data_IF_054618853655
#
_entry.id   IF_054618853655
#
_cell.length_a   1.000
_cell.length_b   1.000
_cell.length_c   1.000
_cell.angle_alpha   90.00
_cell.angle_beta   90.00
_cell.angle_gamma   90.00
#
_symmetry.space_group_name_H-M   'P 1'
#
loop_
_entity.id
_entity.type
_entity.pdbx_description
1 polymer ?
#
# COMPACT_ATOMS: atom_id res chain seq x y z
N UNK A 1 3.97 -25.85 -50.03
CA UNK A 1 3.24 -24.52 -49.11
C UNK A 1 2.86 -24.12 -47.72
N UNK A 2 3.70 -23.11 -46.77
CA UNK A 2 3.39 -22.99 -45.92
C UNK A 2 2.10 -22.23 -45.37
N UNK A 3 0.97 -22.91 -44.62
CA UNK A 3 -0.35 -22.10 -43.46
C UNK A 3 -0.53 -22.49 -42.73
N UNK A 4 0.46 -22.19 -41.37
CA UNK A 4 0.09 -22.20 -39.88
C UNK A 4 -1.03 -21.22 -39.82
N UNK A 5 -2.13 -21.61 -39.23
CA UNK A 5 -3.04 -20.89 -38.32
C UNK A 5 -3.22 -20.91 -37.22
N UNK A 6 -2.53 -20.15 -35.97
CA UNK A 6 -2.88 -19.91 -34.99
C UNK A 6 -3.74 -19.56 -34.35
N UNK A 7 -4.77 -20.07 -33.61
CA UNK A 7 -6.00 -19.30 -33.01
C UNK A 7 -6.05 -18.86 -31.98
N UNK A 8 -5.46 -17.61 -31.36
CA UNK A 8 -5.06 -16.76 -30.48
C UNK A 8 -6.19 -17.29 -29.34
N UNK A 9 -6.02 -17.33 -28.25
CA UNK A 9 -6.85 -17.69 -26.72
C UNK A 9 -6.85 -16.09 -26.23
N UNK A 10 -7.84 -15.81 -26.60
CA UNK A 10 -8.49 -14.18 -25.90
C UNK A 10 -8.57 -14.29 -24.88
N UNK A 11 -8.23 -14.72 -23.55
CA UNK A 11 -8.43 -14.57 -22.19
C UNK A 11 -8.48 -13.09 -22.04
N UNK A 12 -10.10 -12.78 -21.89
CA UNK A 12 -10.49 -11.54 -21.19
C UNK A 12 -10.73 -11.76 -19.89
N UNK A 13 -9.47 -11.10 -19.08
CA UNK A 13 -9.41 -10.65 -17.78
C UNK A 13 -10.36 -10.04 -17.35
N UNK A 14 -11.66 -10.04 -17.17
CA UNK A 14 -12.49 -9.55 -16.12
C UNK A 14 -11.99 -9.02 -14.34
N UNK A 15 -10.86 -7.90 -14.78
CA UNK A 15 -10.20 -7.69 -13.66
C UNK A 15 -11.55 -6.58 -12.89
N UNK A 16 -12.35 -7.74 -11.72
CA UNK A 16 -12.64 -6.60 -11.15
C UNK A 16 -12.25 -6.51 -9.73
N UNK A 17 -12.76 -4.63 -9.84
CA UNK A 17 -12.13 -4.09 -7.97
C UNK A 17 -10.62 -4.39 -8.13
N UNK A 18 -9.79 -3.60 -9.10
CA UNK A 18 -8.56 -3.94 -8.32
C UNK A 18 -8.35 -2.90 -7.73
N UNK A 19 -8.05 -3.34 -6.43
CA UNK A 19 -8.04 -2.64 -4.94
C UNK A 19 -6.89 -1.24 -4.72
N UNK A 20 -7.98 -0.19 -5.09
CA UNK A 20 -7.53 1.28 -4.17
C UNK A 20 -7.13 0.84 -2.62
N UNK A 21 -6.15 1.22 -2.44
CA UNK A 21 -5.87 1.42 -0.96
C UNK A 21 -6.68 3.00 -0.08
N UNK A 22 -7.56 2.00 0.91
CA UNK A 22 -7.87 3.27 1.61
C UNK A 22 -7.41 4.30 1.99
N UNK A 23 -5.98 4.58 1.63
CA UNK A 23 -5.03 5.91 2.27
C UNK A 23 -5.78 6.85 0.87
N UNK A 24 -5.99 6.35 -0.46
CA UNK A 24 -6.80 7.45 -1.37
C UNK A 24 -8.38 7.68 -1.09
N UNK A 25 -9.17 7.04 -0.57
CA UNK A 25 -10.45 7.07 0.11
C UNK A 25 -10.23 8.57 0.81
N UNK A 26 -9.37 8.71 1.82
CA UNK A 26 -8.96 9.56 3.19
C UNK A 26 -8.34 11.16 2.48
N UNK A 27 -8.18 11.08 1.13
CA UNK A 27 -7.33 12.59 0.94
C UNK A 27 -9.10 12.72 0.25
N UNK A 28 -9.85 11.97 -0.31
CA UNK A 28 -11.38 11.76 -0.61
C UNK A 28 -12.02 12.58 0.49
N UNK A 29 -12.46 12.36 1.39
CA UNK A 29 -13.32 12.22 2.79
C UNK A 29 -12.78 13.53 2.93
N UNK A 30 -11.73 13.88 3.26
CA UNK A 30 -11.11 15.55 3.93
C UNK A 30 -11.03 16.34 3.06
N UNK A 31 -10.68 16.35 1.19
CA UNK A 31 -10.67 17.00 0.41
C UNK A 31 -12.32 17.56 0.39
N UNK A 32 -12.99 16.64 0.43
CA UNK A 32 -14.65 16.92 0.33
C UNK A 32 -14.73 17.07 2.22
N UNK A 33 -14.61 17.67 2.87
CA UNK A 33 -14.83 17.92 4.59
C UNK A 33 -15.89 18.76 3.81
N UNK A 34 -17.26 18.28 4.79
CA UNK A 34 -18.66 18.57 4.21
C UNK A 34 -18.49 20.17 4.07
N UNK A 35 -18.84 20.70 2.58
CA UNK A 35 -19.86 21.73 2.33
C UNK A 35 -21.02 21.19 2.30
N UNK A 36 -21.27 21.95 3.54
CA UNK A 36 -23.21 22.12 3.74
C UNK A 36 -23.54 22.54 2.45
N UNK A 37 -24.22 21.29 1.71
CA UNK A 37 -25.10 21.48 0.71
C UNK A 37 -26.34 21.07 0.88
N UNK A 38 -27.04 22.77 0.64
CA UNK A 38 -28.40 23.03 1.25
C UNK A 38 -29.37 22.42 0.05
N UNK A 39 -29.58 21.05 -0.17
CA UNK A 39 -30.87 20.29 -0.63
C UNK A 39 -31.89 20.62 -1.05
N UNK A 40 -32.37 21.71 -0.35
CA UNK A 40 -33.62 22.29 -1.00
C UNK A 40 -33.32 23.49 -1.63
N UNK A 41 -32.42 24.13 -1.81
CA UNK A 41 -31.79 25.08 -3.08
C UNK A 41 -31.10 24.31 -4.66
N UNK A 42 -31.01 23.31 -4.09
CA UNK A 42 -30.80 22.74 -5.85
C UNK A 42 -31.61 22.85 -6.70
N UNK A 43 -31.23 23.24 -8.04
CA UNK A 43 -32.55 23.19 -8.90
C UNK A 43 -32.12 21.72 -9.79
N UNK A 44 -32.95 20.93 -8.83
CA UNK A 44 -32.97 19.72 -9.65
C UNK A 44 -33.35 19.28 -10.68
N UNK A 45 -34.43 20.29 -11.58
CA UNK A 45 -34.52 20.27 -13.07
C UNK A 45 -34.12 20.59 -13.82
N UNK A 46 -32.69 21.54 -13.99
CA UNK A 46 -31.67 21.63 -14.56
C UNK A 46 -30.80 21.08 -14.38
N UNK A 47 -30.53 19.77 -13.78
CA UNK A 47 -29.58 19.03 -13.83
C UNK A 47 -29.11 18.26 -15.26
N UNK A 48 -29.92 18.17 -15.85
CA UNK A 48 -29.33 17.39 -17.43
C UNK A 48 -29.61 15.72 -17.13
N UNK A 49 -30.17 15.19 -15.94
CA UNK A 49 -30.34 14.28 -16.02
C UNK A 49 -31.49 13.14 -16.14
N UNK A 50 -31.70 12.20 -16.97
CA UNK A 50 -32.83 11.24 -17.25
C UNK A 50 -33.06 10.57 -15.75
N UNK A 51 -33.54 10.87 -14.69
CA UNK A 51 -33.95 10.41 -13.76
C UNK A 51 -34.87 9.09 -14.15
N UNK A 52 -35.49 8.73 -15.12
CA UNK A 52 -36.67 7.80 -15.41
C UNK A 52 -35.47 7.10 -15.76
N UNK A 53 -34.47 7.03 -16.80
CA UNK A 53 -33.25 5.94 -17.15
C UNK A 53 -32.64 5.42 -16.12
N UNK A 54 -32.38 6.38 -15.38
CA UNK A 54 -31.34 6.21 -13.76
C UNK A 54 -32.19 5.00 -13.22
N UNK A 55 -33.53 5.21 -12.80
CA UNK A 55 -34.30 4.86 -12.47
C UNK A 55 -34.41 3.16 -12.73
N UNK A 56 -34.81 3.00 -14.11
CA UNK A 56 -34.82 1.88 -14.85
C UNK A 56 -33.72 0.87 -14.97
N UNK A 57 -32.45 1.58 -15.03
CA UNK A 57 -31.20 1.14 -14.73
C UNK A 57 -30.83 0.29 -13.52
N UNK A 58 -31.83 0.52 -12.58
CA UNK A 58 -31.33 0.32 -11.09
C UNK A 58 -32.52 -0.91 -10.70
N UNK A 59 -33.49 -1.31 -11.86
CA UNK A 59 -34.22 -2.31 -11.43
C UNK A 59 -33.63 -3.39 -11.74
N UNK A 60 -32.63 -3.53 -13.15
CA UNK A 60 -32.51 -4.81 -13.53
C UNK A 60 -31.25 -5.75 -13.06
N UNK A 61 -30.58 -5.19 -11.61
CA UNK A 61 -29.30 -5.86 -11.09
C UNK A 61 -29.96 -6.45 -9.79
N UNK A 62 -31.09 -7.33 -9.45
CA UNK A 62 -31.16 -7.95 -8.17
C UNK A 62 -32.07 -9.29 -8.49
N UNK A 63 -31.27 -10.62 -8.86
CA UNK A 63 -30.67 -11.50 -8.25
C UNK A 63 -29.94 -12.15 -8.03
N UNK A 64 -29.37 -12.14 -6.55
CA UNK A 64 -28.70 -13.19 -5.73
C UNK A 64 -29.07 -14.27 -5.21
N UNK A 65 -29.48 -15.32 -5.05
CA UNK A 65 -29.75 -16.42 -3.93
C UNK A 65 -29.43 -16.67 -2.74
N UNK A 66 -30.12 -16.60 -1.57
CA UNK A 66 -29.56 -16.82 -0.16
C UNK A 66 -28.87 -17.92 -0.06
N UNK A 67 -28.01 -17.78 0.41
CA UNK A 67 -26.82 -18.64 1.05
C UNK A 67 -27.19 -18.58 2.79
N UNK A 68 -26.97 -20.20 3.08
CA UNK A 68 -27.11 -20.23 3.86
C UNK A 68 -26.47 -20.71 5.13
N UNK A 69 -27.27 -20.10 6.57
CA UNK A 69 -26.80 -19.49 7.83
C UNK A 69 -25.68 -21.18 8.42
N UNK A 70 -24.79 -21.58 8.99
CA UNK A 70 -23.84 -22.66 9.38
C UNK A 70 -24.04 -22.17 11.14
N UNK A 71 -24.25 -23.05 11.61
CA UNK A 71 -24.85 -22.71 13.04
C UNK A 71 -23.25 -22.77 14.00
N UNK A 72 -22.70 -22.51 15.17
CA UNK A 72 -21.52 -22.67 15.41
C UNK A 72 -21.58 -23.56 16.60
N UNK A 73 -20.41 -24.24 16.42
CA UNK A 73 -19.79 -25.50 17.67
C UNK A 73 -18.85 -24.71 18.63
N UNK A 74 -19.40 -25.03 19.84
CA UNK A 74 -18.44 -24.35 20.90
C UNK A 74 -16.88 -24.69 20.94
N UNK A 75 -16.61 -23.97 21.34
CA UNK A 75 -14.59 -25.21 21.98
C UNK A 75 -14.30 -24.93 23.33
N UNK A 76 -13.28 -25.49 23.68
CA UNK A 76 -13.79 -25.52 25.35
C UNK A 76 -12.14 -24.75 25.89
N UNK A 77 -11.68 -24.63 26.94
CA UNK A 77 -11.03 -23.71 27.85
C UNK A 77 -9.64 -23.65 27.57
N UNK A 78 -9.12 -22.77 27.07
CA UNK A 78 -7.44 -22.66 27.47
C UNK A 78 -7.02 -22.22 29.09
N UNK A 79 -5.61 -23.42 28.96
CA UNK A 79 -4.94 -23.19 30.34
C UNK A 79 -3.81 -22.31 30.45
N UNK A 80 -3.56 -21.70 31.45
CA UNK A 80 -2.38 -20.52 31.88
C UNK A 80 -1.62 -20.58 31.06
N UNK A 81 -0.61 -20.08 30.38
CA UNK A 81 0.74 -19.57 30.45
C UNK A 81 1.23 -18.92 30.89
N UNK A 82 2.72 -18.84 31.50
CA UNK A 82 3.58 -18.19 32.35
C UNK A 82 4.61 -17.10 31.50
N UNK A 83 4.18 -16.11 32.60
CA UNK A 83 4.95 -15.08 32.19
C UNK A 83 6.76 -15.05 32.16
N UNK A 84 7.53 -14.51 30.93
CA UNK A 84 8.70 -13.37 31.83
C UNK A 84 8.55 -11.93 31.21
N UNK A 85 8.82 -11.32 32.42
CA UNK A 85 9.97 -10.10 32.56
C UNK A 85 10.26 -9.19 31.80
N UNK A 86 10.26 -8.15 31.80
CA UNK A 86 10.49 -7.12 31.34
C UNK A 86 12.04 -6.16 31.35
N UNK A 87 12.58 -5.78 30.40
CA UNK A 87 13.93 -5.31 30.50
C UNK A 87 13.51 -3.69 30.03
N UNK A 88 14.14 -2.58 30.21
CA UNK A 88 14.55 -1.56 30.38
C UNK A 88 14.87 -0.69 29.34
N UNK A 89 14.80 0.59 28.38
CA UNK A 89 14.26 1.56 27.80
C UNK A 89 16.23 2.20 27.46
N UNK A 90 16.28 2.81 25.90
CA UNK A 90 16.84 4.01 25.74
C UNK A 90 18.73 4.02 26.12
N UNK A 91 19.24 5.35 24.96
CA UNK A 91 18.73 6.29 24.19
C UNK A 91 19.84 6.14 23.08
N UNK A 92 18.96 7.19 21.52
CA UNK A 92 19.32 7.56 20.77
C UNK A 92 20.80 7.89 19.95
N UNK A 93 20.66 7.82 18.53
CA UNK A 93 21.47 8.06 17.37
C UNK A 93 22.83 8.19 17.40
N UNK A 94 23.54 7.27 16.69
CA UNK A 94 24.56 7.70 15.87
C UNK A 94 24.37 6.83 14.61
N UNK A 95 23.91 7.10 13.27
CA UNK A 95 24.29 5.98 12.18
C UNK A 95 25.26 6.38 11.27
N UNK A 96 26.24 5.69 11.54
CA UNK A 96 27.49 5.71 11.07
C UNK A 96 27.18 5.57 9.64
N UNK A 97 27.92 6.08 8.55
CA UNK A 97 28.54 5.76 7.57
C UNK A 97 28.33 4.60 7.26
N UNK A 98 27.87 3.68 6.77
CA UNK A 98 28.52 2.28 5.28
C UNK A 98 27.13 2.48 4.67
N UNK A 99 26.97 3.60 3.96
CA UNK A 99 25.61 2.90 2.70
C UNK A 99 26.25 2.59 1.44
N UNK A 100 27.07 1.41 1.98
CA UNK A 100 27.55 0.84 0.72
C UNK A 100 27.19 -0.81 0.65
N UNK A 101 25.97 -1.25 0.64
CA UNK A 101 26.01 -2.88 0.34
C UNK A 101 26.05 -2.81 -0.75
N UNK A 102 27.56 -3.17 -1.06
CA UNK A 102 28.16 -3.90 -1.61
C UNK A 102 29.11 -5.33 -1.74
N UNK A 103 28.57 -5.55 0.02
CA UNK A 103 28.99 -7.16 0.23
C UNK A 103 27.60 -7.89 0.46
N UNK A 104 26.70 -7.68 -0.04
CA UNK A 104 25.12 -8.54 0.01
C UNK A 104 24.60 -8.71 -1.31
N UNK A 105 25.25 -8.80 -2.26
CA UNK A 105 24.68 -8.72 -3.61
C UNK A 105 24.53 -10.21 -3.80
N UNK A 106 25.29 -11.31 -3.43
CA UNK A 106 25.10 -12.67 -4.20
C UNK A 106 23.81 -13.38 -3.01
N UNK A 107 23.72 -13.40 -1.79
CA UNK A 107 22.66 -14.20 -1.13
C UNK A 107 21.54 -13.57 -1.22
N UNK A 108 21.27 -11.98 -1.52
CA UNK A 108 20.10 -11.18 -1.40
C UNK A 108 19.17 -11.34 -2.91
N UNK A 109 20.06 -12.12 -4.08
CA UNK A 109 19.50 -12.31 -5.14
C UNK A 109 18.91 -13.80 -5.15
N UNK A 110 19.29 -14.53 -4.68
CA UNK A 110 18.25 -15.70 -4.26
C UNK A 110 16.85 -15.54 -3.17
N UNK A 111 17.25 -14.98 -2.63
CA UNK A 111 15.72 -14.30 -1.34
C UNK A 111 14.90 -13.22 -2.38
N UNK A 112 14.87 -12.65 -3.70
CA UNK A 112 14.22 -11.75 -4.63
C UNK A 112 13.71 -13.00 -5.18
N UNK A 113 13.79 -14.10 -5.60
CA UNK A 113 13.63 -15.04 -5.88
C UNK A 113 13.78 -14.18 -8.26
N UNK A 114 14.93 -13.54 -8.28
CA UNK A 114 14.97 -12.61 -9.21
C UNK A 114 14.02 -11.65 -9.62
N UNK A 115 12.88 -10.90 -8.55
CA UNK A 115 12.19 -10.00 -8.63
C UNK A 115 13.09 -8.49 -8.43
N UNK A 116 13.46 -8.22 -9.37
CA UNK A 116 14.08 -6.49 -9.30
C UNK A 116 13.33 -5.97 -9.90
N UNK A 117 13.13 -4.73 -9.16
CA UNK A 117 12.05 -3.66 -9.27
C UNK A 117 12.83 -2.70 -10.73
N UNK A 118 11.91 -1.78 -11.21
CA UNK A 118 12.30 -0.60 -12.46
C UNK A 118 13.31 0.11 -12.24
N UNK A 119 13.26 0.17 -10.32
CA UNK A 119 14.28 1.34 -9.93
C UNK A 119 14.96 0.88 -9.00
N UNK A 120 15.06 -0.65 -9.24
CA UNK A 120 17.18 -1.10 -8.64
C UNK A 120 18.18 -0.59 -8.63
N UNK A 121 18.71 0.00 -10.51
CA UNK A 121 19.86 0.53 -10.31
C UNK A 121 19.74 1.61 -10.31
N UNK A 122 18.60 2.30 -10.22
CA UNK A 122 18.38 4.35 -10.06
C UNK A 122 19.64 4.47 -9.02
N UNK A 123 19.93 5.73 -8.99
CA UNK A 123 20.68 6.57 -8.12
C UNK A 123 20.08 7.95 -7.75
N UNK A 124 19.40 8.47 -9.00
CA UNK A 124 18.43 9.62 -9.03
C UNK A 124 17.18 9.52 -9.48
N UNK A 125 16.56 10.43 -9.19
CA UNK A 125 14.77 10.49 -9.93
C UNK A 125 15.06 11.16 -10.96
N UNK A 126 13.59 10.64 -11.72
CA UNK A 126 13.73 11.15 -13.19
C UNK A 126 12.72 12.22 -13.00
N UNK A 127 12.37 12.56 -14.13
CA UNK A 127 11.21 13.58 -14.12
C UNK A 127 9.95 12.71 -13.64
N UNK A 128 8.85 13.81 -12.68
CA UNK A 128 7.78 13.56 -12.41
C UNK A 128 6.84 13.49 -13.69
N UNK A 129 6.17 11.99 -13.64
CA UNK A 129 5.22 12.28 -14.54
C UNK A 129 3.94 13.01 -14.77
N UNK A 130 2.86 13.07 -15.39
CA UNK A 130 1.82 14.10 -14.90
C UNK A 130 1.08 13.40 -14.23
N UNK A 131 -0.01 14.23 -13.34
CA UNK A 131 -1.06 13.67 -12.54
C UNK A 131 -2.53 14.08 -13.36
N UNK A 132 -3.44 13.24 -12.64
CA UNK A 132 -5.02 13.22 -13.54
C UNK A 132 -5.76 12.70 -13.09
N UNK A 133 -7.65 13.61 -12.90
CA UNK A 133 -8.45 12.59 -12.49
C UNK A 133 -8.75 13.29 -10.87
N UNK A 134 -9.66 13.25 -10.72
CA UNK A 134 -10.24 13.85 -9.23
C UNK A 134 -9.05 12.78 -8.21
N UNK A 135 -9.28 13.22 -6.89
CA UNK A 135 -8.70 12.66 -5.96
C UNK A 135 -9.49 11.47 -5.75
N UNK A 136 -9.08 10.46 -5.04
CA UNK A 136 -9.31 9.09 -4.86
C UNK A 136 -9.11 8.02 -5.76
N UNK A 137 -9.64 6.82 -6.06
CA UNK A 137 -9.34 5.40 -6.67
C UNK A 137 -8.04 6.05 -7.65
N UNK A 138 -9.64 6.18 -8.79
CA UNK A 138 -9.22 6.79 -10.30
C UNK A 138 -8.42 8.16 -10.08
N UNK A 139 -7.55 8.51 -9.10
CA UNK A 139 -6.65 9.77 -8.96
C UNK A 139 -4.94 9.10 -9.85
N UNK A 140 -4.65 9.61 -10.61
CA UNK A 140 -3.46 9.14 -11.38
C UNK A 140 -1.93 10.69 -10.49
N UNK A 141 -1.28 9.95 -9.64
CA UNK A 141 -0.01 10.61 -9.05
C UNK A 141 1.02 10.72 -9.88
N UNK A 142 2.14 11.14 -9.52
CA UNK A 142 3.22 10.92 -9.90
C UNK A 142 3.88 9.47 -9.97
N UNK A 143 4.10 8.66 -11.14
CA UNK A 143 4.50 7.18 -11.24
C UNK A 143 6.52 7.16 -12.11
N UNK A 144 6.74 8.73 -12.10
CA UNK A 144 7.85 9.03 -12.53
C UNK A 144 8.22 8.36 -14.10
N UNK A 145 9.43 9.20 -15.04
CA UNK A 145 9.32 8.97 -16.28
C UNK A 145 10.82 8.47 -16.45
N UNK A 146 11.33 7.43 -16.67
CA UNK A 146 10.41 6.37 -17.08
C UNK A 146 10.08 5.78 -15.79
N UNK A 147 8.45 5.06 -15.99
CA UNK A 147 7.84 4.37 -14.66
C UNK A 147 8.53 3.85 -13.71
N UNK A 148 8.68 4.54 -12.29
CA UNK A 148 9.57 3.87 -11.08
C UNK A 148 11.01 4.89 -11.12
N UNK A 149 10.99 5.78 -11.26
CA UNK A 149 11.55 6.64 -11.27
C UNK A 149 11.86 7.84 -10.14
N UNK A 150 10.28 7.41 -9.78
CA UNK A 150 9.95 8.75 -8.82
C UNK A 150 10.36 8.06 -7.69
N UNK A 151 10.89 6.74 -7.14
CA UNK A 151 10.91 6.52 -6.22
C UNK A 151 13.09 5.49 -6.17
N UNK A 152 13.92 6.15 -5.30
CA UNK A 152 15.11 5.64 -5.07
C UNK A 152 15.66 5.29 -3.45
N UNK A 153 16.63 4.03 -3.61
CA UNK A 153 17.39 4.37 -2.72
C UNK A 153 18.31 5.29 -2.16
N UNK A 154 18.45 5.68 -0.85
CA UNK A 154 19.14 6.41 -0.27
C UNK A 154 20.00 6.18 0.90
N UNK A 155 21.19 6.84 1.10
CA UNK A 155 21.88 6.79 2.08
C UNK A 155 21.35 7.33 3.46
N UNK A 156 20.74 8.40 3.20
CA UNK A 156 19.82 9.79 3.91
C UNK A 156 18.54 10.40 3.78
N UNK A 157 17.87 10.71 5.05
CA UNK A 157 16.85 11.63 4.38
C UNK A 157 17.25 13.10 3.69
N UNK A 158 18.36 13.34 4.23
CA UNK A 158 18.94 15.13 3.95
C UNK A 158 18.23 15.19 2.46
N UNK A 159 17.78 16.30 2.09
CA UNK A 159 17.72 16.43 1.30
C UNK A 159 16.69 16.04 0.36
N UNK A 160 15.77 15.29 0.80
CA UNK A 160 14.30 14.85 0.21
C UNK A 160 13.12 15.24 1.19
N UNK A 161 12.40 15.53 0.76
CA UNK A 161 10.91 16.24 1.67
C UNK A 161 10.10 15.36 1.65
N UNK A 162 9.95 13.75 1.12
CA UNK A 162 9.34 12.45 1.31
C UNK A 162 10.28 11.24 1.63
N UNK A 163 10.35 10.47 2.70
CA UNK A 163 10.87 9.13 3.03
C UNK A 163 10.86 8.52 3.69
N UNK A 164 10.65 7.11 3.43
CA UNK A 164 10.96 5.78 4.35
C UNK A 164 11.87 4.99 4.49
N UNK A 165 12.10 5.36 5.83
CA UNK A 165 13.26 4.39 6.61
C UNK A 165 12.41 2.77 7.35
N UNK A 166 13.05 1.85 5.97
CA UNK A 166 12.59 0.63 6.46
C UNK A 166 13.69 0.00 7.77
N UNK A 167 13.36 -0.96 8.20
CA UNK A 167 14.02 -1.35 9.16
C UNK A 167 13.27 -3.02 9.61
N UNK A 168 14.37 -3.93 9.30
CA UNK A 168 14.09 -4.99 9.74
C UNK A 168 13.88 -5.40 11.45
N UNK A 169 13.33 -5.61 12.03
CA UNK A 169 13.12 -6.37 13.75
C UNK A 169 13.18 -6.92 13.82
N UNK A 170 12.40 -8.51 12.65
CA UNK A 170 12.56 -9.75 12.43
C UNK A 170 13.66 -10.22 13.09
N UNK A 171 13.92 -11.79 12.99
CA UNK A 171 14.85 -12.32 13.36
C UNK A 171 15.64 -13.37 12.35
N UNK A 172 15.24 -13.21 10.93
CA UNK A 172 15.04 -13.69 9.77
C UNK A 172 15.12 -12.69 8.35
N UNK A 173 16.27 -12.91 7.38
CA UNK A 173 16.15 -11.57 6.93
C UNK A 173 15.00 -11.30 5.80
N UNK A 174 14.40 -10.34 5.47
CA UNK A 174 13.65 -10.48 4.51
C UNK A 174 13.60 -9.46 2.94
N UNK A 175 12.25 -9.58 2.06
CA UNK A 175 12.61 -8.81 0.87
C UNK A 175 11.45 -7.83 1.07
N UNK A 176 11.64 -6.37 1.38
CA UNK A 176 10.45 -5.71 0.97
C UNK A 176 10.44 -5.13 -0.70
N UNK A 177 9.31 -5.14 -1.14
CA UNK A 177 8.91 -4.68 -2.25
C UNK A 177 7.86 -3.75 -1.97
N UNK A 178 7.97 -2.29 -2.99
CA UNK A 178 7.57 -1.15 -3.42
C UNK A 178 7.20 -1.59 -4.12
N UNK A 179 6.11 -0.93 -4.40
CA UNK A 179 5.05 -0.51 -5.83
C UNK A 179 4.52 0.62 -6.00
N UNK A 180 4.01 0.63 -6.84
CA UNK A 180 3.14 2.30 -7.15
C UNK A 180 1.46 1.79 -7.00
N UNK A 181 0.55 2.75 -7.22
CA UNK A 181 -1.14 2.22 -6.91
C UNK A 181 -1.17 2.05 -8.79
N UNK A 182 -0.09 3.22 -9.61
CA UNK A 182 -0.36 2.81 -11.09
C UNK A 182 0.38 1.55 -11.72
N UNK A 183 0.48 0.62 -12.20
CA UNK A 183 1.18 -0.51 -12.73
C UNK A 183 2.11 0.38 -13.61
N UNK A 184 3.06 -0.53 -14.22
CA UNK A 184 4.30 -0.11 -15.43
C UNK A 184 3.78 -0.37 -16.58
N UNK A 185 2.34 -0.83 -16.62
CA UNK A 185 1.69 -0.99 -17.83
C UNK A 185 0.36 -0.03 -17.69
N UNK A 186 1.07 1.18 -17.14
CA UNK A 186 0.33 2.63 -16.97
C UNK A 186 -1.13 2.79 -16.58
N UNK A 187 -1.46 0.80 -16.11
CA UNK A 187 -3.04 1.18 -15.40
C UNK A 187 -3.33 1.94 -14.00
N UNK A 188 -4.24 2.15 -14.11
CA UNK A 188 -5.14 2.89 -12.73
C UNK A 188 -4.78 1.90 -11.76
N UNK A 189 -4.40 1.12 -10.79
CA UNK A 189 -4.71 0.13 -9.84
C UNK A 189 -4.21 -1.27 -10.40
N UNK A 190 -3.47 -1.06 -11.32
CA UNK A 190 -2.59 -2.48 -11.74
C UNK A 190 -1.72 -2.62 -10.69
N UNK A 191 -1.13 -1.67 -9.90
CA UNK A 191 0.08 -1.79 -9.64
C UNK A 191 0.62 -2.85 -8.32
N UNK A 192 -0.70 -2.88 -7.42
CA UNK A 192 -0.87 -4.20 -6.73
C UNK A 192 -0.70 -5.76 -7.21
N UNK A 193 -1.41 -5.63 -8.26
CA UNK A 193 -1.26 -6.99 -8.88
C UNK A 193 -0.45 -7.69 -9.34
N UNK A 194 0.43 -6.56 -10.06
CA UNK A 194 1.67 -6.45 -10.61
C UNK A 194 3.07 -6.69 -9.82
N UNK A 195 2.85 -6.13 -8.65
CA UNK A 195 3.64 -6.35 -7.71
C UNK A 195 4.35 -7.38 -7.52
N UNK A 196 3.80 -8.33 -7.68
CA UNK A 196 4.69 -9.96 -7.20
C UNK A 196 5.52 -9.36 -8.82
N UNK A 197 5.55 -9.53 -9.80
CA UNK A 197 6.37 -9.90 -10.68
C UNK A 197 6.68 -8.96 -11.69
N UNK A 198 6.09 -7.82 -11.93
CA UNK A 198 6.94 -6.19 -12.34
C UNK A 198 6.38 -5.12 -10.99
N UNK A 199 7.36 -4.47 -10.73
CA UNK A 199 7.54 -3.50 -9.91
C UNK A 199 8.48 -2.46 -9.49
N UNK A 200 8.33 -1.39 -9.05
CA UNK A 200 8.99 -0.33 -8.62
C UNK A 200 10.48 -0.91 -8.06
N UNK A 201 10.30 -0.72 -6.98
CA UNK A 201 11.69 -1.46 -6.23
C UNK A 201 11.68 -2.55 -5.16
N UNK A 202 12.83 -3.27 -5.37
CA UNK A 202 13.07 -4.22 -4.16
C UNK A 202 14.38 -4.25 -3.34
N UNK A 203 14.41 -4.41 -1.82
CA UNK A 203 15.75 -4.72 -1.46
C UNK A 203 15.11 -5.88 -0.57
N UNK A 204 16.60 -6.08 0.17
CA UNK A 204 16.34 -6.71 1.00
C UNK A 204 17.50 -6.63 2.04
N UNK A 205 16.52 -6.78 3.69
CA UNK A 205 17.55 -6.96 5.03
C UNK A 205 17.28 -7.72 5.65
N UNK A 206 18.89 -7.42 6.29
CA UNK A 206 19.06 -8.19 7.83
C UNK A 206 18.09 -8.52 8.40
N UNK A 207 18.41 -9.06 9.83
CA UNK A 207 18.33 -8.81 10.55
C UNK A 207 18.96 -7.47 11.53
N UNK A 208 17.82 -6.52 11.98
CA UNK A 208 18.36 -5.44 12.72
C UNK A 208 19.12 -3.97 11.75
N UNK A 209 19.04 -4.71 10.21
CA UNK A 209 19.91 -3.71 8.55
C UNK A 209 18.38 -2.86 8.86
N UNK A 210 18.73 -1.81 7.86
CA UNK A 210 17.72 -0.45 7.69
C UNK A 210 17.84 -0.50 5.98
N UNK A 211 16.97 0.20 5.63
CA UNK A 211 17.41 1.12 4.12
C UNK A 211 16.28 2.10 3.92
N UNK A 212 16.84 3.24 3.48
CA UNK A 212 16.22 4.44 3.48
C UNK A 212 15.61 5.01 1.67
N UNK A 213 14.55 4.91 1.70
CA UNK A 213 13.96 5.18 0.33
C UNK A 213 13.13 6.78 0.05
N UNK A 214 13.88 7.24 -0.90
CA UNK A 214 13.43 8.48 -1.48
C UNK A 214 11.92 8.54 -2.38
N UNK A 215 11.16 9.63 -2.14
CA UNK A 215 9.60 9.12 -2.95
C UNK A 215 9.91 10.87 -3.33
N UNK A 216 9.40 10.92 -5.07
CA UNK A 216 9.39 12.72 -5.17
C UNK A 216 7.52 12.88 -5.00
N UNK A 217 7.45 14.16 -4.81
CA UNK A 217 6.13 14.79 -4.70
C UNK A 217 5.21 14.21 -5.46
N UNK A 218 3.71 13.85 -4.71
CA UNK A 218 2.76 13.20 -5.41
C UNK A 218 2.64 11.71 -5.96
N UNK A 219 3.21 11.02 -5.00
CA UNK A 219 3.03 9.47 -5.15
C UNK A 219 2.45 8.68 -4.32
N UNK A 220 2.32 7.70 -5.08
CA UNK A 220 1.00 6.82 -4.18
C UNK A 220 2.02 5.61 -4.43
N UNK A 221 1.87 4.94 -2.75
CA UNK A 221 3.13 3.92 -3.28
C UNK A 221 2.23 2.38 -2.41
N UNK A 222 2.51 1.79 -2.22
CA UNK A 222 2.24 0.43 -1.05
C UNK A 222 3.84 -0.30 -1.41
N UNK A 223 3.78 -0.96 -0.35
CA UNK A 223 4.90 -1.90 0.00
C UNK A 223 4.12 -3.51 1.08
N UNK A 224 5.15 -4.52 0.95
CA UNK A 224 4.62 -5.87 1.64
C UNK A 224 6.83 -6.09 1.67
N UNK A 225 6.88 -7.39 2.69
CA UNK A 225 7.24 -8.16 2.87
C UNK A 225 6.96 -9.15 1.83
N UNK A 226 7.93 -9.44 0.49
CA UNK A 226 7.52 -10.41 -0.02
C UNK A 226 6.89 -12.20 0.35
N UNK A 227 6.14 -12.29 -0.20
CA UNK A 227 5.37 -13.88 -0.16
C UNK A 227 5.12 -14.70 -1.20
N UNK A 228 5.07 -15.82 -1.08
CA UNK A 228 4.02 -16.35 -2.17
C UNK A 228 2.68 -16.69 -1.81
N UNK A 229 2.01 -16.27 -0.93
CA UNK A 229 0.68 -16.28 -0.76
C UNK A 229 0.14 -14.89 -1.37
N UNK A 230 -0.46 -15.18 -2.58
CA UNK A 230 -0.97 -14.67 -3.54
C UNK A 230 -2.70 -14.79 -3.70
N UNK A 231 -3.33 -13.15 -3.69
CA UNK A 231 -4.61 -13.46 -3.75
C UNK A 231 -5.12 -13.72 -5.17
N UNK A 232 -6.46 -13.94 -5.15
CA UNK A 232 -7.37 -14.06 -6.94
C UNK A 232 -7.04 -12.74 -7.40
N UNK A 233 -6.74 -11.47 -7.16
CA UNK A 233 -6.15 -10.47 -8.00
C UNK A 233 -4.72 -10.25 -8.43
N UNK A 234 -3.73 -11.07 -7.67
CA UNK A 234 -2.76 -11.36 -8.48
C UNK A 234 -1.94 -10.65 -7.48
N UNK A 235 -2.68 -9.95 -6.46
CA UNK A 235 -1.81 -9.29 -5.08
C UNK A 235 -1.01 -9.60 -4.39
N UNK A 236 -0.06 -9.63 -3.73
CA UNK A 236 0.10 -10.40 -2.06
C UNK A 236 -0.76 -10.10 -1.04
N UNK A 237 -1.31 -11.27 -0.81
CA UNK A 237 -2.21 -12.11 0.12
C UNK A 237 -1.61 -11.57 1.61
N UNK A 238 -1.48 -10.42 1.76
CA UNK A 238 -0.47 -9.94 3.41
C UNK A 238 -0.77 -8.70 3.68
N UNK A 239 -0.43 -8.48 4.51
CA UNK A 239 -0.88 -7.23 4.98
C UNK A 239 0.22 -6.09 4.66
N UNK A 240 0.04 -5.01 3.86
CA UNK A 240 0.22 -3.99 3.59
C UNK A 240 0.54 -2.20 4.30
N UNK A 241 2.03 -2.03 4.20
CA UNK A 241 1.38 -0.27 4.28
C UNK A 241 1.47 0.20 3.36
N UNK A 242 0.98 1.49 3.28
CA UNK A 242 0.37 1.65 1.96
C UNK A 242 0.40 3.39 2.66
N UNK A 243 1.14 4.57 1.26
CA UNK A 243 1.18 5.68 1.59
C UNK A 243 0.65 6.34 0.55
N UNK A 244 -0.04 7.63 0.64
CA UNK A 244 0.13 9.05 -0.08
C UNK A 244 1.20 9.87 0.28
N UNK A 245 2.34 10.52 -0.67
CA UNK A 245 3.01 11.75 -0.24
C UNK A 245 2.94 12.14 -1.21
N UNK A 246 2.29 13.71 -0.63
CA UNK A 246 1.30 15.00 -1.47
C UNK A 246 2.36 16.23 -0.55
N UNK A 247 2.51 17.35 -0.97
CA UNK A 247 3.36 18.35 -0.08
C UNK A 247 1.47 19.31 0.14
N UNK A 248 0.84 19.01 -0.19
CA UNK A 248 -0.91 19.40 0.56
C UNK A 248 -1.03 18.95 1.62
N UNK A 249 -0.53 17.78 1.70
CA UNK A 249 -1.05 16.82 2.88
C UNK A 249 -0.52 15.29 2.71
N UNK A 250 0.18 14.49 3.47
CA UNK A 250 0.20 13.12 3.09
C UNK A 250 -0.31 12.44 3.94
N UNK A 251 -0.19 11.25 3.57
CA UNK A 251 -1.09 9.95 4.33
C UNK A 251 -0.82 8.60 3.81
N UNK A 252 -0.77 8.17 5.56
CA UNK A 252 -0.25 6.80 5.67
C UNK A 252 -1.08 5.28 6.27
N UNK A 253 -0.91 4.63 6.67
CA UNK A 253 -1.88 3.04 7.14
C UNK A 253 -0.95 1.69 6.90
N UNK A 254 -1.50 0.94 7.66
CA UNK A 254 -1.31 -0.01 7.30
C UNK A 254 -2.75 -0.76 7.48
N UNK A 255 -2.82 -1.82 6.38
CA UNK A 255 -3.47 -1.94 5.59
C UNK A 255 -3.65 -4.04 5.43
N UNK A 256 -4.70 -4.63 6.36
CA UNK A 256 -4.67 -5.80 6.72
C UNK A 256 -5.88 -6.20 5.53
N UNK A 257 -6.35 -5.42 4.63
CA UNK A 257 -7.51 -5.81 3.93
C UNK A 257 -7.15 -7.10 2.63
N UNK A 258 -5.64 -6.97 2.32
CA UNK A 258 -5.17 -8.10 1.72
C UNK A 258 -4.97 -9.72 2.58
N UNK A 259 -4.73 -9.41 3.40
CA UNK A 259 -4.27 -10.69 4.61
C UNK A 259 -5.18 -11.53 4.73
N UNK A 260 -6.20 -11.58 3.92
CA UNK A 260 -7.19 -12.69 3.94
C UNK A 260 -8.06 -11.88 5.32
N UNK A 261 -7.85 -10.92 5.62
CA UNK A 261 -9.12 -10.10 6.42
C UNK A 261 -8.12 -10.70 7.96
N UNK A 262 -7.08 -10.99 7.84
CA UNK A 262 -6.19 -11.88 9.05
C UNK A 262 -4.89 -10.15 9.41
N UNK A 263 -5.57 -10.38 11.04
CA UNK A 263 -4.26 -8.80 11.31
C UNK A 263 -3.05 -9.59 11.60
N UNK A 264 -2.33 -10.35 11.35
CA UNK A 264 -0.92 -11.33 11.96
C UNK A 264 0.33 -10.91 11.38
N UNK A 265 0.82 -10.05 11.02
CA UNK A 265 2.09 -9.16 10.27
C UNK A 265 2.36 -8.15 11.51
N UNK A 266 3.42 -7.94 11.86
CA UNK A 266 3.79 -7.34 12.74
C UNK A 266 4.54 -5.97 11.93
N UNK A 267 3.77 -5.18 11.68
CA UNK A 267 4.11 -3.76 11.47
C UNK A 267 3.70 -2.48 12.21
N UNK A 268 5.14 -1.51 12.60
CA UNK A 268 4.58 -0.47 12.73
C UNK A 268 4.97 1.04 11.63
N UNK A 269 4.32 1.83 11.58
CA UNK A 269 4.93 2.86 10.40
C UNK A 269 4.52 4.03 11.48
N UNK A 270 5.25 5.12 11.53
CA UNK A 270 5.41 6.47 11.80
C UNK A 270 5.66 7.15 11.10
N UNK A 271 5.64 8.78 11.41
CA UNK A 271 6.31 9.86 10.76
C UNK A 271 6.44 10.64 11.90
N UNK A 272 7.94 11.38 11.29
CA UNK A 272 8.62 12.51 12.43
C UNK A 272 8.16 13.38 12.41
N UNK A 273 6.99 13.77 11.81
CA UNK A 273 5.87 15.30 12.00
C UNK A 273 5.01 15.10 12.31
N UNK A 274 4.66 14.40 13.24
CA UNK A 274 3.68 13.64 14.02
C UNK A 274 3.49 12.67 15.04
N UNK A 275 2.36 13.06 15.99
CA UNK A 275 2.79 11.55 16.37
C UNK A 275 1.60 10.36 16.79
N UNK A 276 1.41 10.44 14.83
CA UNK A 276 0.28 9.39 14.55
C UNK A 276 1.17 8.42 14.16
N UNK A 277 0.68 6.84 15.04
CA UNK A 277 1.35 5.77 14.37
C UNK A 277 0.08 4.61 13.97
N UNK A 278 0.59 4.24 12.80
CA UNK A 278 -0.29 2.84 12.28
C UNK A 278 0.20 1.42 12.08
N UNK A 279 -0.17 0.69 12.97
CA UNK A 279 0.23 -0.45 13.46
C UNK A 279 -1.45 -1.64 13.25
N UNK A 280 -0.77 -2.71 13.11
CA UNK A 280 -1.78 -4.05 13.53
C UNK A 280 -2.78 -3.91 14.89
N UNK A 281 -2.92 -2.73 15.98
CA UNK A 281 -3.26 -2.32 16.85
C UNK A 281 -4.05 -0.85 16.85
N UNK A 282 -3.74 -0.41 15.92
CA UNK A 282 -4.17 0.99 16.03
C UNK A 282 -4.04 1.91 14.57
N UNK A 283 -4.89 2.55 14.27
CA UNK A 283 -4.85 3.48 12.97
C UNK A 283 -4.89 2.49 11.60
N UNK A 284 -5.43 1.39 11.17
CA UNK A 284 -5.41 0.74 10.07
C UNK A 284 -6.55 0.18 9.79
N UNK A 285 -6.84 -0.47 8.72
CA UNK A 285 -7.79 -1.29 8.01
C UNK A 285 -7.50 -2.65 7.72
N UNK A 286 -8.79 -3.36 8.47
CA UNK A 286 -8.74 -4.95 8.53
C UNK A 286 -9.67 -5.22 7.63
N UNK A 287 -11.02 -4.22 6.90
CA UNK A 287 -11.03 -4.77 5.60
C UNK A 287 -11.65 -2.93 4.56
N UNK A 288 -11.72 -3.08 3.58
CA UNK A 288 -12.34 -2.25 2.59
C UNK A 288 -13.26 -1.24 3.18
N UNK A 289 -13.90 -1.72 4.32
CA UNK A 289 -15.21 -0.85 4.98
C UNK A 289 -14.69 -0.93 6.57
N UNK A 290 -13.85 -1.47 7.08
CA UNK A 290 -13.49 -1.80 8.57
C UNK A 290 -12.51 -0.66 9.22
N UNK A 291 -12.52 0.50 9.58
CA UNK A 291 -11.28 0.92 10.04
C UNK A 291 -10.88 0.89 11.49
N UNK A 292 -9.88 0.51 11.86
CA UNK A 292 -9.33 0.60 13.45
C UNK A 292 -8.80 1.57 13.84
N UNK A 293 -9.13 1.94 15.35
CA UNK A 293 -8.85 2.83 16.16
C UNK A 293 -9.41 4.11 16.53
N UNK A 294 -9.15 5.07 16.92
CA UNK A 294 -9.94 6.13 17.15
C UNK A 294 -9.62 7.52 15.67
N UNK A 295 -9.05 7.07 14.57
CA UNK A 295 -9.10 7.25 13.28
C UNK A 295 -9.61 7.17 12.39
N UNK A 296 -9.68 7.51 11.34
CA UNK A 296 -10.95 6.82 10.18
C UNK A 296 -9.70 5.77 9.57
N UNK A 297 -8.93 4.81 9.83
CA UNK A 297 -8.37 4.17 10.05
C UNK A 297 -6.84 4.15 9.01
N UNK A 298 -6.50 5.46 8.99
CA UNK A 298 -5.37 5.56 8.69
C UNK A 298 -4.76 7.40 9.17
N UNK A 299 -3.63 7.11 9.01
CA UNK A 299 -2.62 8.61 9.95
C UNK A 299 -2.64 9.51 8.80
N UNK A 300 -2.50 11.45 8.89
CA UNK A 300 -2.70 12.25 8.32
C UNK A 300 -1.47 12.77 8.67
N UNK A 301 -0.94 13.40 7.89
CA UNK A 301 0.39 14.47 8.02
C UNK A 301 0.08 15.70 7.24
N UNK A 302 -0.09 17.03 8.08
CA UNK A 302 -0.39 18.25 7.09
C UNK A 302 1.22 18.21 7.10
N UNK A 303 1.15 19.47 5.63
CA UNK A 303 2.73 20.05 5.81
C UNK A 303 3.31 19.42 4.36
N UNK A 304 4.09 19.92 3.47
CA UNK A 304 5.10 19.58 2.83
C UNK A 304 6.11 18.65 3.03
N UNK A 305 5.99 18.46 3.90
CA UNK A 305 7.07 17.14 3.97
C UNK A 305 6.56 15.43 4.64
N UNK A 306 7.07 14.40 4.81
CA UNK A 306 6.91 13.43 5.50
C UNK A 306 7.87 12.42 5.45
N UNK A 307 8.37 12.27 6.44
CA UNK A 307 9.44 11.21 7.04
C UNK A 307 8.90 9.92 8.16
N UNK A 308 9.03 8.63 6.88
CA UNK A 308 8.43 7.81 7.53
C UNK A 308 9.61 6.92 8.03
N UNK A 309 9.16 6.42 9.57
CA UNK A 309 9.69 4.95 9.37
C UNK A 309 9.11 3.87 9.72
N UNK A 310 9.40 2.45 8.97
CA UNK A 310 8.77 1.37 8.88
C UNK A 310 9.44 0.57 9.49
N UNK A 311 8.89 -0.02 10.44
CA UNK A 311 9.24 -1.11 11.34
C UNK A 311 8.57 -2.38 10.91
N UNK A 312 9.69 -3.67 10.74
CA UNK A 312 8.64 -4.64 9.97
C UNK A 312 9.40 -6.29 10.48
N UNK A 313 8.16 -6.73 11.53
CA UNK A 313 8.85 -7.82 12.60
C UNK A 313 8.38 -9.45 11.87
N UNK A 314 7.80 -9.32 10.79
CA UNK A 314 7.16 -10.78 10.02
C UNK A 314 5.92 -11.02 10.26
N UNK A 315 5.98 -12.12 10.27
CA UNK A 315 4.20 -12.67 10.60
C UNK A 315 4.03 -13.18 11.90
N UNK A 316 2.98 -12.81 12.95
CA UNK A 316 3.21 -13.66 13.74
C UNK A 316 2.34 -14.39 14.19
N UNK A 317 3.16 -15.25 15.21
CA UNK A 317 2.21 -16.81 15.00
C UNK A 317 0.89 -17.29 16.26
#
# INVERSE_FOLDING_TARGET
>A
MRCSTVSTLMVAALIGEAVAGPTHLHLHRRAHQKKDIDYETLDWENMGIDWEAAYAAGQTSTTVPPVAVATPTPAAPAKPAETPKAASSSPADTVSDNSIVSDIAGDLTSLLNGLVGASNSRKSFGSPSPSQGQLGDFYRGNCGIPYGANIIKVGSTSGYDFTNTFINTGSKPMVINIWQKIGPDDRILSGSALAPQNTTLTFALKPGKSQIVAFQDNTQAAWAEVTNDIAVSGAYATVWGEVQFKSEGSGFDYSAIMSKGSNNYDMTISSKENSCVSSRTENFWLTDKQPIGDSNGSCYVPGTTMHLTTKMGGVIS
#
